data_IF_333935414534
#
_entry.id   IF_333935414534
#
_cell.length_a   1.000
_cell.length_b   1.000
_cell.length_c   1.000
_cell.angle_alpha   90.00
_cell.angle_beta   90.00
_cell.angle_gamma   90.00
#
_symmetry.space_group_name_H-M   'P 1'
#
loop_
_entity.id
_entity.type
_entity.pdbx_description
1 polymer ?
#
# COMPACT_ATOMS: atom_id res chain seq x y z
N UNK A 1 -15.97 32.07 -6.53
CA UNK A 1 -14.81 31.98 -5.71
C UNK A 1 -13.71 30.79 -5.25
N UNK A 2 -12.99 31.20 -5.18
CA UNK A 2 -11.63 29.85 -4.34
C UNK A 2 -12.27 29.48 -3.01
N UNK A 3 -12.74 30.19 -2.18
CA UNK A 3 -13.65 30.17 -1.04
C UNK A 3 -14.81 28.95 -1.05
N UNK A 4 -15.67 29.07 -2.48
CA UNK A 4 -16.65 28.40 -2.45
C UNK A 4 -16.20 27.00 -3.20
N UNK A 5 -15.20 27.10 -3.82
CA UNK A 5 -14.87 25.80 -4.58
C UNK A 5 -14.36 24.91 -2.80
N UNK A 6 -13.53 25.49 -2.36
CA UNK A 6 -13.41 24.73 -1.02
C UNK A 6 -14.32 24.39 0.01
N UNK A 7 -15.61 24.87 0.04
CA UNK A 7 -16.55 24.96 0.75
C UNK A 7 -16.98 23.82 -0.43
N UNK A 8 -16.96 23.39 -1.67
CA UNK A 8 -17.92 22.30 -2.08
C UNK A 8 -17.02 21.25 -1.75
N UNK A 9 -15.55 21.23 -2.00
CA UNK A 9 -14.77 19.82 -1.67
C UNK A 9 -14.97 19.61 0.36
N UNK A 10 -15.15 20.25 0.80
CA UNK A 10 -15.19 20.06 2.32
C UNK A 10 -16.60 19.01 2.57
N UNK A 11 -17.67 19.96 1.57
CA UNK A 11 -19.06 19.36 1.88
C UNK A 11 -18.73 17.61 0.75
N UNK A 12 -17.77 17.86 -0.01
CA UNK A 12 -18.09 16.30 -0.65
C UNK A 12 -17.15 15.22 0.12
N UNK A 13 -16.28 15.64 1.28
CA UNK A 13 -15.34 14.35 2.02
C UNK A 13 -16.04 14.65 3.47
N UNK A 14 -17.50 14.68 3.52
CA UNK A 14 -17.66 15.29 5.14
C UNK A 14 -18.18 13.95 5.49
N UNK A 15 -18.21 13.52 6.83
CA UNK A 15 -18.00 12.75 7.73
C UNK A 15 -17.20 11.23 6.86
N UNK A 16 -16.39 11.26 6.03
CA UNK A 16 -15.36 10.45 5.44
C UNK A 16 -13.92 11.04 6.39
N UNK A 17 -13.67 12.35 6.27
CA UNK A 17 -12.57 12.23 6.65
C UNK A 17 -12.61 13.50 7.44
N UNK A 18 -11.13 13.86 8.14
CA UNK A 18 -10.75 15.20 9.24
C UNK A 18 -10.34 16.23 8.10
N UNK A 19 -11.25 17.46 8.20
CA UNK A 19 -10.43 18.48 7.21
C UNK A 19 -9.52 19.57 7.73
N UNK A 20 -8.56 19.97 7.58
CA UNK A 20 -7.85 20.78 7.84
C UNK A 20 -7.71 22.08 6.73
N UNK A 21 -7.37 23.56 7.04
CA UNK A 21 -7.16 24.61 6.05
C UNK A 21 -5.78 25.24 6.92
N UNK A 22 -4.80 24.94 5.87
CA UNK A 22 -3.39 25.77 6.20
C UNK A 22 -2.92 26.90 5.01
N UNK A 23 -3.35 27.96 5.18
CA UNK A 23 -3.03 29.13 4.08
C UNK A 23 -1.74 28.89 4.14
N UNK A 24 -0.78 28.93 5.03
CA UNK A 24 0.93 28.97 4.93
C UNK A 24 1.89 28.34 4.13
N UNK A 25 0.94 26.81 3.82
CA UNK A 25 1.49 25.69 2.56
C UNK A 25 2.12 26.55 1.64
N UNK A 26 3.29 26.01 1.62
CA UNK A 26 3.64 26.49 0.13
C UNK A 26 4.87 25.44 -0.44
N UNK A 27 4.72 23.99 0.45
CA UNK A 27 5.36 22.97 -0.40
C UNK A 27 4.66 22.62 -1.70
N UNK A 28 5.08 23.14 -3.07
CA UNK A 28 5.29 22.26 -4.29
C UNK A 28 4.04 23.52 -5.52
N UNK A 29 4.55 24.95 -4.52
CA UNK A 29 3.87 26.03 -5.52
C UNK A 29 4.31 26.58 -6.47
N UNK A 30 5.70 26.00 -6.94
CA UNK A 30 6.46 25.96 -8.27
C UNK A 30 5.66 25.82 -9.31
N UNK A 31 4.78 24.35 -9.35
CA UNK A 31 4.15 24.08 -10.03
C UNK A 31 2.30 23.52 -9.85
N UNK A 32 2.04 23.62 -8.89
CA UNK A 32 1.04 23.98 -8.37
C UNK A 32 -0.33 25.15 -8.70
N UNK A 33 -1.42 24.78 -9.62
CA UNK A 33 -2.17 26.07 -10.15
C UNK A 33 -3.04 26.85 -8.90
N UNK A 34 -3.43 26.27 -8.34
CA UNK A 34 -4.21 26.81 -7.29
C UNK A 34 -4.60 26.36 -5.73
N UNK A 35 -4.80 24.26 -5.90
CA UNK A 35 -4.83 23.84 -4.80
C UNK A 35 -4.10 22.87 -4.31
N UNK A 36 -3.30 22.80 -3.81
CA UNK A 36 -2.58 21.53 -3.04
C UNK A 36 -3.37 21.14 -1.88
N UNK A 37 -2.91 19.58 -1.52
CA UNK A 37 -3.63 19.36 -0.18
C UNK A 37 -2.19 17.67 0.40
N UNK A 38 -2.26 17.26 1.36
CA UNK A 38 -2.12 16.31 2.02
C UNK A 38 -2.73 15.62 3.02
N UNK A 39 -2.59 13.86 2.48
CA UNK A 39 -3.20 12.96 2.70
C UNK A 39 -2.63 12.65 4.54
N UNK A 40 -3.22 12.19 5.11
CA UNK A 40 -2.95 12.16 6.67
C UNK A 40 -3.50 10.89 6.84
N UNK A 41 -3.16 9.78 7.92
CA UNK A 41 -3.93 8.88 8.33
C UNK A 41 -3.16 8.61 9.38
N UNK A 42 -4.31 8.14 10.45
CA UNK A 42 -3.93 7.85 12.01
C UNK A 42 -3.30 6.90 12.41
N UNK A 43 -2.06 6.69 12.92
CA UNK A 43 -1.03 6.08 13.49
C UNK A 43 0.21 6.18 12.59
N UNK A 44 0.07 7.11 11.27
CA UNK A 44 1.36 6.88 10.88
C UNK A 44 2.01 8.63 10.97
N UNK A 45 3.31 8.24 11.45
CA UNK A 45 4.45 9.56 11.05
C UNK A 45 4.50 10.45 9.77
N UNK A 46 3.73 11.50 9.85
CA UNK A 46 4.10 12.47 8.32
C UNK A 46 2.87 12.01 7.65
N UNK A 47 2.82 12.48 6.18
CA UNK A 47 1.69 12.28 5.51
C UNK A 47 2.10 11.35 4.15
N UNK A 48 0.79 10.74 4.23
CA UNK A 48 0.53 9.14 3.38
C UNK A 48 0.85 9.63 1.29
N UNK A 49 1.09 10.90 1.53
CA UNK A 49 0.32 11.52 0.07
C UNK A 49 -0.16 12.54 0.56
N UNK A 50 0.15 13.24 -1.15
CA UNK A 50 -0.02 14.87 -1.52
C UNK A 50 -0.44 15.12 -2.96
N UNK A 51 -1.04 15.79 -3.09
CA UNK A 51 -1.50 16.37 -4.42
C UNK A 51 -1.77 17.72 -4.48
N UNK A 52 -2.43 17.67 -5.83
CA UNK A 52 -3.34 19.30 -5.87
C UNK A 52 -3.55 19.09 -7.54
N UNK A 53 -4.01 20.71 -7.95
CA UNK A 53 -4.29 20.52 -9.08
C UNK A 53 -2.72 21.71 -9.66
N UNK A 54 -2.77 21.10 -11.03
CA UNK A 54 -1.48 21.37 -11.82
C UNK A 54 -2.48 21.96 -13.33
N UNK A 55 -0.97 21.95 -14.34
CA UNK A 55 -1.18 22.47 -15.73
C UNK A 55 -0.12 21.71 -16.62
N UNK A 56 -0.74 20.94 -17.29
CA UNK A 56 -0.39 20.04 -17.94
C UNK A 56 0.49 21.23 -19.65
N UNK A 57 1.61 21.17 -19.25
CA UNK A 57 1.54 21.99 -21.25
C UNK A 57 2.12 20.78 -21.91
N UNK A 58 1.02 21.07 -22.45
CA UNK A 58 1.95 20.22 -24.59
C UNK A 58 2.91 20.71 -24.87
N UNK A 59 2.82 19.76 -26.18
CA UNK A 59 4.10 19.94 -26.81
C UNK A 59 3.96 21.54 -28.09
N UNK A 60 2.38 21.42 -28.08
CA UNK A 60 1.99 22.43 -29.23
C UNK A 60 2.07 23.65 -27.96
N UNK A 61 2.16 24.11 -27.00
CA UNK A 61 2.08 24.76 -26.32
C UNK A 61 0.62 25.38 -25.38
N UNK A 62 -0.02 24.05 -25.97
CA UNK A 62 -1.44 24.18 -25.01
C UNK A 62 -1.78 24.00 -23.74
N UNK A 63 -2.73 24.73 -22.78
CA UNK A 63 -2.56 23.98 -21.63
C UNK A 63 -3.63 23.60 -21.31
N UNK A 64 -3.50 22.54 -20.11
CA UNK A 64 -4.29 21.88 -20.18
C UNK A 64 -4.52 21.26 -18.29
N UNK A 65 -5.89 21.33 -17.39
CA UNK A 65 -6.18 22.00 -16.31
C UNK A 65 -5.96 20.75 -16.30
N UNK A 66 -5.19 19.92 -14.81
CA UNK A 66 -4.99 18.43 -14.30
C UNK A 66 -5.44 18.51 -12.66
N UNK A 67 -5.64 17.53 -11.91
CA UNK A 67 -5.52 16.89 -10.54
C UNK A 67 -5.08 15.71 -10.19
N UNK A 68 -4.60 15.82 -9.70
CA UNK A 68 -3.64 14.17 -9.25
C UNK A 68 -3.24 14.51 -7.86
N UNK A 69 -2.59 13.06 -6.98
CA UNK A 69 -2.07 12.09 -5.63
C UNK A 69 -0.94 11.62 -6.13
N UNK A 70 -0.19 11.29 -5.55
CA UNK A 70 0.94 10.11 -5.30
C UNK A 70 0.55 9.92 -3.41
N UNK A 71 0.58 8.46 -3.44
CA UNK A 71 0.36 8.01 -2.34
C UNK A 71 1.89 7.04 -2.42
N UNK A 72 2.87 7.40 -0.76
CA UNK A 72 4.02 7.17 -0.70
C UNK A 72 3.58 5.83 0.28
N UNK A 73 4.24 4.56 -0.47
CA UNK A 73 3.79 2.96 0.42
C UNK A 73 4.14 3.22 1.19
N UNK A 74 5.91 3.43 1.80
CA UNK A 74 6.49 3.32 3.11
C UNK A 74 5.69 3.77 4.50
N UNK A 75 5.22 5.08 4.19
CA UNK A 75 4.41 5.57 5.11
C UNK A 75 3.18 4.29 5.61
N UNK A 76 2.66 3.70 4.27
CA UNK A 76 1.43 3.19 4.52
C UNK A 76 1.57 1.45 5.01
N UNK A 77 2.96 0.89 4.42
CA UNK A 77 3.47 -0.25 5.32
C UNK A 77 3.56 -0.19 6.39
N UNK A 78 4.37 1.00 7.31
CA UNK A 78 4.69 1.50 8.47
C UNK A 78 3.50 1.65 9.30
N UNK A 79 2.26 1.77 8.86
CA UNK A 79 1.03 1.65 9.24
C UNK A 79 0.50 0.37 9.42
N UNK A 80 0.87 -0.40 8.98
CA UNK A 80 0.80 -1.88 9.12
C UNK A 80 -0.68 -2.39 8.30
N UNK A 81 -0.35 -1.83 6.90
CA UNK A 81 -1.66 -2.12 5.64
C UNK A 81 -0.39 -3.22 5.67
N UNK A 82 -1.38 -4.07 4.90
CA UNK A 82 -0.61 -5.41 4.23
C UNK A 82 -0.18 -6.22 5.03
N UNK A 83 -0.30 -5.80 6.91
CA UNK A 83 0.29 -6.86 7.50
C UNK A 83 -0.52 -8.30 7.90
N UNK A 84 -1.09 -8.66 6.50
CA UNK A 84 -1.50 -10.10 7.09
C UNK A 84 -0.77 -11.06 6.91
N UNK A 85 -0.32 -11.68 8.32
CA UNK A 85 0.05 -12.76 8.77
C UNK A 85 0.24 -13.44 7.50
N UNK A 86 1.75 -13.79 7.23
CA UNK A 86 2.15 -14.80 5.61
C UNK A 86 1.74 -16.11 6.23
N UNK A 87 1.22 -16.70 5.67
CA UNK A 87 0.74 -18.22 5.90
C UNK A 87 1.69 -18.60 4.68
N UNK A 88 2.93 -19.00 5.52
CA UNK A 88 4.23 -19.65 4.89
C UNK A 88 4.30 -21.17 5.30
N UNK A 89 4.39 -22.09 4.56
CA UNK A 89 3.86 -23.37 4.75
C UNK A 89 5.10 -24.02 4.13
N UNK A 90 6.29 -25.13 5.45
CA UNK A 90 7.21 -25.62 4.83
C UNK A 90 6.57 -26.82 4.63
N UNK A 91 7.47 -27.44 3.15
CA UNK A 91 7.44 -28.31 2.28
C UNK A 91 8.78 -29.47 2.90
N UNK A 92 8.38 -30.54 3.08
CA UNK A 92 9.06 -30.81 3.66
C UNK A 92 9.97 -31.61 2.30
N UNK A 93 11.50 -31.98 2.58
CA UNK A 93 12.41 -32.82 1.40
C UNK A 93 11.73 -33.38 0.63
N UNK A 94 11.62 -33.55 -0.94
CA UNK A 94 10.81 -34.83 -1.54
C UNK A 94 9.69 -34.50 -1.57
N UNK A 95 8.94 -33.55 -1.44
CA UNK A 95 7.62 -33.10 -1.63
C UNK A 95 7.32 -32.68 -3.11
N UNK A 96 6.46 -33.30 -3.66
CA UNK A 96 6.25 -33.41 -5.33
C UNK A 96 6.36 -31.80 -6.01
N UNK A 97 6.86 -31.39 -6.55
CA UNK A 97 6.28 -29.92 -7.23
C UNK A 97 5.09 -29.39 -7.48
N UNK A 98 4.36 -30.36 -7.89
CA UNK A 98 2.99 -29.96 -8.25
C UNK A 98 2.12 -29.91 -7.07
N UNK A 99 2.22 -30.75 -5.77
CA UNK A 99 1.76 -30.47 -5.11
C UNK A 99 1.94 -29.03 -3.97
N UNK A 100 3.13 -28.60 -4.29
CA UNK A 100 3.74 -27.49 -3.94
C UNK A 100 3.18 -26.39 -4.57
N UNK A 101 2.77 -26.38 -5.91
CA UNK A 101 2.10 -25.47 -6.32
C UNK A 101 0.56 -25.11 -6.74
N UNK A 102 -0.25 -26.33 -6.07
CA UNK A 102 -1.08 -26.22 -6.16
C UNK A 102 -1.62 -25.54 -4.73
N UNK A 103 -0.71 -25.77 -3.50
CA UNK A 103 -0.84 -25.37 -2.19
C UNK A 103 -0.56 -23.02 -2.37
N UNK A 104 -0.10 -23.39 -3.81
CA UNK A 104 0.34 -21.57 -3.61
C UNK A 104 -0.60 -20.89 -4.07
N UNK A 105 -1.69 -21.66 -5.50
CA UNK A 105 -2.60 -21.42 -5.59
C UNK A 105 -3.97 -21.14 -4.60
N UNK A 106 -3.81 -21.97 -3.84
CA UNK A 106 -4.46 -22.05 -2.48
C UNK A 106 -4.30 -20.44 -1.36
N UNK A 107 -3.00 -19.71 -2.22
CA UNK A 107 -2.83 -18.42 -1.22
C UNK A 107 -1.64 -19.04 0.09
N UNK A 108 -0.89 -20.44 0.09
CA UNK A 108 0.50 -20.40 1.10
C UNK A 108 1.18 -19.89 0.49
N UNK A 109 2.08 -19.09 1.29
CA UNK A 109 3.70 -18.85 0.88
C UNK A 109 4.72 -20.30 0.99
N UNK A 110 4.92 -21.23 -0.06
CA UNK A 110 5.49 -22.15 0.44
C UNK A 110 7.22 -22.23 0.47
N UNK A 111 7.74 -22.93 1.85
CA UNK A 111 9.36 -23.10 1.73
C UNK A 111 9.52 -24.24 1.02
N UNK A 112 10.06 -25.11 0.55
CA UNK A 112 10.52 -26.57 0.42
C UNK A 112 11.77 -26.09 0.24
N UNK A 113 12.07 -27.59 1.84
CA UNK A 113 13.17 -28.03 2.35
C UNK A 113 14.05 -28.58 0.98
N UNK A 114 15.41 -28.07 1.32
CA UNK A 114 16.89 -28.59 0.77
C UNK A 114 17.68 -29.07 1.03
N UNK A 115 17.68 -29.41 2.08
CA UNK A 115 18.31 -30.45 2.95
C UNK A 115 17.81 -31.54 3.83
N UNK A 116 18.30 -32.45 4.79
CA UNK A 116 17.24 -33.07 5.50
C UNK A 116 17.35 -32.29 6.57
N UNK A 117 18.56 -31.68 6.55
CA UNK A 117 18.32 -30.90 8.29
C UNK A 117 17.57 -29.32 8.16
N UNK A 118 16.78 -29.16 7.20
CA UNK A 118 16.08 -27.70 6.98
C UNK A 118 14.92 -27.88 8.25
N UNK A 119 14.33 -27.37 8.94
CA UNK A 119 13.41 -27.33 10.34
C UNK A 119 12.56 -26.18 9.77
N UNK A 120 11.19 -26.04 9.54
CA UNK A 120 10.06 -25.06 8.99
C UNK A 120 10.64 -23.76 10.51
N UNK A 121 11.20 -23.83 11.34
CA UNK A 121 11.00 -22.96 12.42
C UNK A 121 12.58 -21.97 12.10
N UNK A 122 13.73 -22.75 11.50
CA UNK A 122 14.59 -22.17 10.94
C UNK A 122 14.38 -21.04 9.29
N UNK A 123 13.34 -21.14 8.87
CA UNK A 123 12.42 -21.12 7.60
C UNK A 123 12.09 -20.07 7.84
N UNK A 124 10.95 -19.73 9.13
CA UNK A 124 10.49 -18.85 9.47
C UNK A 124 8.70 -19.18 8.94
N UNK A 125 8.70 -20.56 8.85
CA UNK A 125 7.29 -21.24 8.37
C UNK A 125 6.18 -21.01 9.78
N UNK A 126 5.20 -20.66 9.31
CA UNK A 126 4.14 -20.81 9.97
C UNK A 126 3.17 -22.69 10.74
N UNK A 127 3.30 -23.25 9.63
CA UNK A 127 2.51 -24.67 9.17
C UNK A 127 3.70 -25.46 8.66
N UNK A 128 3.54 -26.13 8.51
CA UNK A 128 4.06 -27.97 7.99
C UNK A 128 3.35 -28.61 7.33
N UNK A 129 3.93 -29.12 5.90
CA UNK A 129 2.80 -30.18 5.13
C UNK A 129 2.78 -31.38 5.96
N UNK A 130 2.53 -31.99 6.76
CA UNK A 130 2.14 -33.46 7.21
C UNK A 130 0.90 -34.23 6.38
N UNK A 131 1.43 -35.42 6.08
CA UNK A 131 0.74 -36.12 5.59
C UNK A 131 -0.34 -35.44 3.66
N UNK A 132 0.24 -34.37 3.36
CA UNK A 132 -0.29 -34.14 2.13
C UNK A 132 -1.43 -32.56 3.14
N UNK A 133 -1.76 -32.38 3.91
CA UNK A 133 -2.29 -31.49 4.64
C UNK A 133 -1.42 -30.27 5.49
N UNK A 134 -1.55 -28.67 5.19
CA UNK A 134 -1.49 -28.04 6.09
C UNK A 134 -1.10 -28.16 7.70
N UNK A 135 -0.52 -28.12 8.61
CA UNK A 135 -0.77 -28.08 9.93
C UNK A 135 0.11 -27.10 10.63
N UNK A 136 -0.28 -26.46 11.78
CA UNK A 136 0.09 -25.42 12.21
C UNK A 136 1.55 -25.86 12.97
N UNK A 137 2.58 -24.95 13.08
CA UNK A 137 3.83 -25.67 14.01
C UNK A 137 2.94 -24.95 15.20
#
# INVERSE_FOLDING_TARGET
>A
SRLDGLAKIAAAIRDQAALTLDPTERHGFEYQSWLGFSIFAAGVRGEIGRGGSYTIIHGDGREEAAVGFSLFADPILDAGLGDGGRRRLFLPLGTPSDLGAALRSEGWATVAALEADDTPQAQLCSHVLLGGAPVAL
#
